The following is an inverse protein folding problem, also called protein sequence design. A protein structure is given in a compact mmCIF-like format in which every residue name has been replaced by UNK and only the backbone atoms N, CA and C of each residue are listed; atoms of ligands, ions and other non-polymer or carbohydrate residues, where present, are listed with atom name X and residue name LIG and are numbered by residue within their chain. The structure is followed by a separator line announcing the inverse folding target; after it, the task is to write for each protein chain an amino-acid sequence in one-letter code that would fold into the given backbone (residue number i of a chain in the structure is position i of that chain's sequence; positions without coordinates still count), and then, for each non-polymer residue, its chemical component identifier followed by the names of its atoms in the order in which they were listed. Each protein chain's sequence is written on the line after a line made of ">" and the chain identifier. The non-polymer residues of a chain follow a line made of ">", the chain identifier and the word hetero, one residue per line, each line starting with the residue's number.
data_IF_847541686690
#
_entry.id   IF_847541686690
#
_cell.length_a   1.000
_cell.length_b   1.000
_cell.length_c   1.000
_cell.angle_alpha   90.00
_cell.angle_beta   90.00
_cell.angle_gamma   90.00
#
_symmetry.space_group_name_H-M   'P 1'
#
loop_
_entity.id
_entity.type
_entity.pdbx_description
1 polymer ?
#
# COMPACT_ATOMS: atom_id res chain seq x y z
N UNK A 1 12.31 -30.49 26.02
CA UNK A 1 13.04 -29.06 25.19
C UNK A 1 12.19 -29.16 23.99
N UNK A 2 11.45 -27.92 24.54
CA UNK A 2 10.77 -27.39 23.44
C UNK A 2 11.65 -26.86 22.05
N UNK A 3 11.43 -27.38 21.28
CA UNK A 3 12.23 -26.78 19.88
C UNK A 3 11.17 -25.54 19.52
N UNK A 4 12.39 -24.11 19.52
CA UNK A 4 11.35 -23.12 18.94
C UNK A 4 11.50 -23.67 17.49
N UNK A 5 10.04 -23.49 16.38
CA UNK A 5 10.35 -23.40 14.88
C UNK A 5 10.67 -22.34 14.36
N UNK A 6 12.02 -22.75 14.17
CA UNK A 6 12.87 -21.25 13.53
C UNK A 6 12.97 -21.03 12.60
N UNK A 7 11.48 -21.16 11.85
CA UNK A 7 10.92 -20.41 10.66
C UNK A 7 9.40 -20.68 10.41
N UNK A 8 8.96 -19.56 10.96
CA UNK A 8 7.62 -18.67 10.06
C UNK A 8 8.05 -17.81 8.98
N UNK A 9 7.46 -18.62 7.54
CA UNK A 9 8.05 -17.78 6.24
C UNK A 9 7.11 -16.30 6.91
N UNK A 10 8.10 -15.39 6.97
CA UNK A 10 8.26 -13.78 7.19
C UNK A 10 6.61 -13.80 6.24
N UNK A 11 6.03 -13.07 6.81
CA UNK A 11 4.54 -12.09 6.59
C UNK A 11 4.93 -11.96 4.57
N UNK A 12 4.24 -13.19 4.27
CA UNK A 12 2.94 -13.00 2.74
C UNK A 12 2.32 -12.10 3.28
N UNK A 13 2.44 -10.62 3.47
CA UNK A 13 1.38 -9.62 3.59
C UNK A 13 0.40 -9.93 2.46
N UNK A 14 -0.40 -11.03 2.91
CA UNK A 14 -1.90 -10.91 2.54
C UNK A 14 -2.46 -9.91 3.08
N UNK A 15 -2.95 -9.31 2.22
CA UNK A 15 -3.56 -7.89 2.76
C UNK A 15 -5.12 -8.25 3.20
N UNK A 16 -5.18 -9.11 3.71
CA UNK A 16 -6.54 -9.91 4.21
C UNK A 16 -7.20 -8.99 4.51
N UNK A 17 -8.52 -9.08 3.76
CA UNK A 17 -9.60 -8.26 3.41
C UNK A 17 -10.09 -7.71 4.72
N UNK A 18 -9.48 -6.30 5.36
CA UNK A 18 -9.80 -6.21 6.72
C UNK A 18 -10.09 -4.29 6.50
N UNK A 19 -10.61 -3.89 7.35
CA UNK A 19 -10.95 -2.64 7.56
C UNK A 19 -10.11 -1.55 7.30
N UNK A 20 -8.57 -1.53 7.86
CA UNK A 20 -7.63 -1.02 7.59
C UNK A 20 -6.37 -1.54 6.02
N UNK A 21 -6.91 -2.34 5.94
CA UNK A 21 -6.55 -2.89 4.16
C UNK A 21 -6.83 -2.11 2.45
N UNK A 22 -7.99 -0.83 2.91
CA UNK A 22 -8.23 -0.47 2.23
C UNK A 22 -7.80 0.96 1.85
N UNK A 23 -7.44 1.53 0.16
CA UNK A 23 -6.80 2.29 -0.16
C UNK A 23 -7.46 3.70 0.23
N UNK A 24 -8.93 3.81 0.64
CA UNK A 24 -9.43 4.44 1.44
C UNK A 24 -9.71 6.03 -0.51
N UNK A 25 -9.65 7.27 0.28
CA UNK A 25 -9.17 8.18 -0.91
C UNK A 25 -7.97 8.35 -1.79
N UNK A 26 -8.57 7.34 -3.01
CA UNK A 26 -7.36 6.67 -3.94
C UNK A 26 -6.90 8.30 -4.64
N UNK A 27 -7.28 9.29 -4.77
CA UNK A 27 -7.00 10.04 -6.15
C UNK A 27 -5.28 10.45 -5.52
N UNK A 28 -4.37 10.38 -4.46
CA UNK A 28 -3.40 11.14 -4.10
C UNK A 28 -2.57 9.66 -4.58
N UNK A 29 -3.03 8.74 -4.74
CA UNK A 29 -2.11 7.53 -4.84
C UNK A 29 -2.74 7.09 -6.14
N UNK A 30 -3.13 7.60 -7.08
CA UNK A 30 -3.73 7.71 -8.60
C UNK A 30 -2.43 8.76 -9.03
N UNK A 31 -2.50 9.41 -8.54
CA UNK A 31 -1.73 11.14 -9.01
C UNK A 31 0.09 10.41 -8.87
N UNK A 32 -0.04 9.66 -8.13
CA UNK A 32 1.78 9.37 -7.33
C UNK A 32 2.33 8.15 -8.60
N UNK A 33 1.16 7.51 -9.41
CA UNK A 33 1.30 6.58 -9.69
C UNK A 33 1.11 6.98 -11.14
N UNK A 34 1.25 7.35 -11.99
CA UNK A 34 0.42 7.68 -13.12
C UNK A 34 1.12 7.16 -14.45
N UNK A 35 2.63 6.57 -14.27
CA UNK A 35 3.09 5.54 -15.10
C UNK A 35 2.02 4.62 -15.33
N UNK A 36 1.23 4.32 -14.46
CA UNK A 36 0.52 2.85 -14.78
C UNK A 36 -0.14 3.18 -15.94
N UNK A 37 -0.41 4.58 -16.19
CA UNK A 37 -1.35 4.71 -17.24
C UNK A 37 -0.95 4.96 -18.78
N UNK A 38 -1.69 4.49 -19.63
CA UNK A 38 -1.33 5.04 -21.32
C UNK A 38 -1.92 6.30 -21.60
N UNK A 39 -0.56 7.02 -21.65
CA UNK A 39 -0.48 8.18 -21.74
C UNK A 39 -1.48 9.29 -23.17
N UNK A 40 -2.25 9.70 -23.27
CA UNK A 40 -2.71 10.38 -24.54
C UNK A 40 -1.95 11.62 -24.61
N UNK A 41 -1.39 11.77 -25.48
CA UNK A 41 -0.65 13.03 -26.10
C UNK A 41 -1.35 13.60 -27.46
N UNK A 42 -2.39 13.19 -27.84
CA UNK A 42 -2.90 13.69 -28.97
C UNK A 42 -4.40 13.45 -29.22
N UNK A 43 -4.62 14.60 -28.97
CA UNK A 43 -6.28 15.06 -29.18
C UNK A 43 -6.96 16.54 -29.32
N UNK A 44 -7.75 16.68 -29.19
CA UNK A 44 -8.06 17.73 -29.08
C UNK A 44 -10.14 17.95 -28.57
N UNK A 45 -10.42 18.59 -27.58
CA UNK A 45 -11.48 18.61 -27.04
C UNK A 45 -11.45 20.24 -26.49
N UNK A 46 -12.44 21.18 -27.94
CA UNK A 46 -12.82 22.77 -26.85
C UNK A 46 -12.01 23.46 -26.68
N UNK A 47 -11.09 23.67 -27.08
CA UNK A 47 -9.96 24.35 -26.53
C UNK A 47 -8.66 24.03 -25.81
N UNK A 48 -8.86 22.60 -25.69
CA UNK A 48 -7.78 22.28 -24.73
C UNK A 48 -6.86 21.03 -25.64
N UNK A 49 -5.59 20.79 -26.09
CA UNK A 49 -5.04 19.75 -26.53
C UNK A 49 -4.33 18.68 -25.56
N UNK A 50 -4.48 17.86 -26.06
CA UNK A 50 -3.80 16.61 -25.18
C UNK A 50 -2.36 16.60 -25.35
N UNK A 51 -1.71 16.89 -24.60
CA UNK A 51 -0.28 16.98 -23.89
C UNK A 51 0.55 15.60 -23.19
N UNK A 52 1.52 15.62 -23.26
CA UNK A 52 2.26 14.57 -22.44
C UNK A 52 1.97 14.61 -20.66
N UNK A 53 1.76 13.89 -20.05
CA UNK A 53 1.16 13.75 -19.05
C UNK A 53 -0.37 14.09 -19.03
N UNK A 54 -0.41 14.55 -17.33
CA UNK A 54 -1.43 15.12 -17.23
C UNK A 54 -1.88 16.62 -17.59
N UNK A 55 -3.28 16.18 -18.21
CA UNK A 55 -4.24 17.20 -19.19
C UNK A 55 -5.62 16.89 -18.86
N UNK A 56 -6.49 18.23 -19.08
CA UNK A 56 -8.04 18.45 -18.85
C UNK A 56 -8.63 17.94 -19.45
N UNK A 57 -8.26 17.05 -20.69
CA UNK A 57 -9.43 16.15 -21.69
C UNK A 57 -9.40 14.61 -21.37
N UNK A 58 -7.59 14.21 -20.81
CA UNK A 58 -7.67 12.17 -20.42
C UNK A 58 -6.89 12.46 -18.73
N UNK A 59 -7.37 13.39 -18.53
CA UNK A 59 -6.70 13.20 -16.76
C UNK A 59 -4.83 12.47 -16.65
N UNK A 60 -4.96 11.24 -16.54
CA UNK A 60 -3.58 10.36 -16.61
C UNK A 60 -3.21 9.82 -17.55
N UNK A 61 -4.51 9.76 -18.57
CA UNK A 61 -4.53 8.57 -19.39
C UNK A 61 -5.35 7.74 -19.42
N UNK A 62 -5.50 6.60 -20.31
CA UNK A 62 -6.15 5.37 -20.45
C UNK A 62 -6.25 4.51 -19.65
N UNK A 63 -6.75 3.56 -19.38
CA UNK A 63 -6.37 1.86 -19.34
C UNK A 63 -5.89 1.23 -20.21
N UNK A 64 -4.81 1.00 -19.61
CA UNK A 64 -4.00 -0.58 -20.72
C UNK A 64 -4.29 -1.96 -20.19
N UNK A 65 -3.71 -2.91 -20.89
CA UNK A 65 -3.37 -4.26 -20.06
C UNK A 65 -2.94 -4.34 -18.56
N UNK A 66 -1.91 -3.48 -18.54
CA UNK A 66 -1.43 -4.00 -17.54
C UNK A 66 -1.56 -2.22 -16.66
N UNK A 67 -2.58 -1.56 -16.63
CA UNK A 67 -2.81 -0.77 -15.86
C UNK A 67 -3.19 -1.49 -14.42
N UNK A 68 -4.36 -2.47 -14.62
CA UNK A 68 -4.86 -2.43 -13.02
C UNK A 68 -3.30 -3.25 -12.32
N UNK A 69 -2.61 -3.92 -13.13
CA UNK A 69 -1.26 -5.32 -12.40
C UNK A 69 -0.19 -4.10 -11.69
N UNK A 70 -0.24 -2.90 -12.68
CA UNK A 70 1.23 -1.62 -12.06
C UNK A 70 0.21 -1.42 -10.58
N UNK A 71 -0.86 -1.26 -10.76
CA UNK A 71 -1.29 -0.26 -9.59
C UNK A 71 -1.93 -0.60 -8.38
N UNK A 72 -2.42 -2.54 -8.86
CA UNK A 72 -1.90 -3.57 -7.47
C UNK A 72 -0.54 -3.67 -6.76
N UNK A 73 0.37 -4.10 -7.35
CA UNK A 73 1.90 -3.88 -7.07
C UNK A 73 1.84 -2.86 -6.29
N UNK A 74 1.93 -1.87 -6.83
CA UNK A 74 2.19 -0.65 -6.46
C UNK A 74 1.01 -0.51 -4.46
N UNK A 75 0.12 -0.82 -4.72
CA UNK A 75 -0.88 -0.40 -3.42
C UNK A 75 -0.36 -1.47 -2.58
N UNK A 76 0.14 -2.69 -2.97
CA UNK A 76 0.15 -4.08 -1.83
C UNK A 76 2.07 -3.35 -1.36
N UNK A 77 2.93 -2.77 -2.06
CA UNK A 77 4.05 -2.49 -1.96
C UNK A 77 3.83 -1.43 -0.73
N UNK A 78 3.14 -0.13 -1.32
CA UNK A 78 2.77 1.08 -0.20
C UNK A 78 2.22 0.07 1.41
N UNK A 79 1.04 -1.03 1.19
CA UNK A 79 0.75 -1.86 2.36
C UNK A 79 1.95 -2.23 3.46
N UNK A 80 2.69 -2.63 2.66
CA UNK A 80 4.64 -3.22 3.50
C UNK A 80 4.74 -2.11 3.98
N UNK A 81 5.05 -1.28 3.20
CA UNK A 81 5.56 -0.36 4.10
C UNK A 81 4.93 0.70 5.00
N UNK A 82 3.70 0.74 5.01
CA UNK A 82 2.72 1.31 6.18
C UNK A 82 2.79 0.27 7.72
N UNK A 83 2.65 -1.04 7.30
CA UNK A 83 3.23 -2.13 8.34
C UNK A 83 4.49 -2.45 9.16
N UNK A 84 5.72 -2.02 8.04
CA UNK A 84 6.76 -1.50 8.42
C UNK A 84 7.02 -0.46 9.52
N UNK A 85 6.50 0.94 9.29
CA UNK A 85 6.68 1.77 9.73
C UNK A 85 5.67 2.15 10.91
N UNK A 86 4.86 1.45 11.43
CA UNK A 86 4.28 1.18 12.30
C UNK A 86 4.78 0.94 13.66
N UNK A 87 5.65 0.01 13.89
CA UNK A 87 6.40 -0.86 14.85
C UNK A 87 7.75 0.06 15.37
N UNK A 88 7.93 1.07 14.92
CA UNK A 88 9.38 2.25 15.18
C UNK A 88 8.17 3.05 16.08
N UNK A 89 6.77 3.18 15.98
CA UNK A 89 6.54 4.21 16.59
C UNK A 89 6.28 4.50 17.95
N UNK A 90 6.20 3.14 18.57
CA UNK A 90 6.16 2.92 19.80
C UNK A 90 7.02 2.92 21.16
N UNK A 91 8.14 3.50 20.42
CA UNK A 91 9.30 4.08 21.68
C UNK A 91 9.59 5.12 22.45
N UNK A 92 8.25 6.01 22.41
CA UNK A 92 8.35 7.50 22.79
C UNK A 92 7.62 7.73 23.12
N UNK A 93 7.08 6.51 24.74
CA UNK A 93 6.24 7.15 25.44
C UNK A 93 6.49 5.81 26.68
N UNK A 94 7.44 5.46 27.03
CA UNK A 94 7.33 4.44 28.51
C UNK A 94 8.04 5.17 29.68
N UNK A 95 8.14 5.88 30.19
CA UNK A 95 8.17 6.31 31.41
C UNK A 95 7.10 5.52 32.59
N UNK A 96 7.94 4.86 32.94
CA UNK A 96 7.44 3.72 34.03
C UNK A 96 6.90 2.59 33.84
N UNK A 97 7.96 1.61 35.01
CA UNK A 97 7.23 0.07 34.53
C UNK A 97 6.19 -0.41 36.05
N UNK A 98 5.53 -0.92 34.90
CA UNK A 98 4.52 -1.94 35.97
C UNK A 98 4.84 -3.28 35.58
N UNK A 99 5.26 -3.93 36.73
CA UNK A 99 5.64 -5.33 36.92
C UNK A 99 4.03 -5.87 36.56
N UNK A 100 3.85 -6.61 35.30
CA UNK A 100 2.73 -7.47 35.28
C UNK A 100 3.04 -8.59 34.32
N UNK A 101 3.73 -10.08 35.56
CA UNK A 101 3.91 -11.59 34.29
C UNK A 101 2.31 -11.87 34.16
N UNK A 102 1.93 -11.74 32.89
CA UNK A 102 1.26 -12.27 31.96
C UNK A 102 1.43 -12.83 30.94
N UNK A 103 2.15 -13.79 30.25
CA UNK A 103 2.58 -14.27 28.81
C UNK A 103 1.84 -14.69 28.37
N UNK A 104 0.99 -14.27 26.91
CA UNK A 104 0.06 -14.96 26.14
C UNK A 104 1.05 -15.55 25.49
N UNK A 105 1.24 -16.91 25.78
CA UNK A 105 1.90 -18.17 24.53
C UNK A 105 0.62 -18.42 23.71
N UNK A 106 0.72 -17.91 22.55
CA UNK A 106 0.18 -18.59 21.30
C UNK A 106 0.27 -19.94 21.49
N UNK A 107 -0.21 -21.03 21.55
CA UNK A 107 -0.12 -22.24 21.21
C UNK A 107 -0.66 -22.49 20.30
N UNK A 108 -0.32 -22.45 18.53
CA UNK A 108 -0.77 -23.00 17.51
C UNK A 108 -1.55 -24.74 17.41
N UNK A 109 -2.54 -24.62 17.43
CA UNK A 109 -3.24 -25.99 17.43
C UNK A 109 -2.86 -26.64 16.12
#
# INVERSE_FOLDING_TARGET
>A
ALRRCSHCPESTVIAAAGHDTTLGFANPFLYANQDAFLDITKGYNRGYSAVEGYNPISDLGNFSTTTYSLLKDAALAAAEQRAGSQDEGELGARSAPQTGIWGRTRVCR
#
